data_IF_142214852664
#
_entry.id   IF_142214852664
#
_cell.length_a   1.000
_cell.length_b   1.000
_cell.length_c   1.000
_cell.angle_alpha   90.00
_cell.angle_beta   90.00
_cell.angle_gamma   90.00
#
_symmetry.space_group_name_H-M   'P 1'
#
loop_
_entity.id
_entity.type
_entity.pdbx_description
1 polymer ?
#
# COMPACT_ATOMS: atom_id res chain seq x y z
N UNK A 1 -9.06 -7.10 -13.85
CA UNK A 1 -8.60 -7.47 -12.99
C UNK A 1 -9.34 -8.86 -12.42
N UNK A 2 -10.26 -8.23 -12.24
CA UNK A 2 -11.56 -9.72 -11.15
C UNK A 2 -12.05 -10.45 -12.57
N UNK A 3 -12.40 -9.75 -13.67
CA UNK A 3 -12.83 -10.78 -15.06
C UNK A 3 -11.28 -11.58 -15.80
N UNK A 4 -10.29 -11.55 -15.23
CA UNK A 4 -8.98 -12.51 -15.74
C UNK A 4 -9.09 -13.18 -14.32
N UNK A 5 -9.34 -12.71 -12.92
CA UNK A 5 -9.41 -13.99 -11.98
C UNK A 5 -10.63 -14.72 -11.91
N UNK A 6 -11.83 -14.70 -12.79
CA UNK A 6 -12.99 -15.44 -12.75
C UNK A 6 -12.65 -15.75 -14.09
N UNK A 7 -11.30 -15.89 -15.30
CA UNK A 7 -11.60 -16.79 -15.91
C UNK A 7 -12.44 -16.31 -17.33
N UNK A 8 -13.33 -15.09 -17.29
CA UNK A 8 -14.02 -14.67 -18.30
C UNK A 8 -12.89 -14.04 -19.65
N UNK A 9 -14.38 -14.39 -20.52
CA UNK A 9 -13.33 -14.48 -22.17
C UNK A 9 -13.02 -12.91 -22.77
N UNK A 10 -11.62 -12.27 -22.69
CA UNK A 10 -11.57 -11.50 -23.66
C UNK A 10 -11.95 -10.66 -24.41
N UNK A 11 -11.93 -11.95 -25.73
CA UNK A 11 -12.62 -11.77 -26.92
C UNK A 11 -13.57 -11.08 -27.17
N UNK A 12 -14.58 -11.67 -26.19
CA UNK A 12 -15.87 -10.82 -26.37
C UNK A 12 -16.30 -9.47 -25.94
N UNK A 13 -16.69 -8.72 -26.88
CA UNK A 13 -16.72 -7.62 -27.38
C UNK A 13 -18.20 -6.68 -26.24
N UNK A 14 -18.70 -7.46 -25.92
CA UNK A 14 -19.40 -7.13 -24.38
C UNK A 14 -18.84 -6.89 -23.18
N UNK A 15 -17.93 -7.72 -22.82
CA UNK A 15 -16.70 -7.21 -21.52
C UNK A 15 -16.52 -5.38 -22.07
N UNK A 16 -16.33 -5.39 -23.05
CA UNK A 16 -15.56 -3.72 -23.25
C UNK A 16 -16.37 -3.11 -23.20
N UNK A 17 -17.79 -3.09 -24.08
CA UNK A 17 -19.04 -2.10 -23.92
C UNK A 17 -19.30 -1.95 -22.52
N UNK A 18 -18.92 -3.03 -21.59
CA UNK A 18 -19.34 -3.06 -19.89
C UNK A 18 -18.15 -2.02 -19.24
N UNK A 19 -16.71 -1.87 -19.80
CA UNK A 19 -16.02 -1.24 -19.06
C UNK A 19 -15.73 0.23 -19.71
N UNK A 20 -16.01 0.41 -20.83
CA UNK A 20 -15.79 1.90 -21.86
C UNK A 20 -17.02 2.72 -20.65
N UNK A 21 -17.84 2.21 -20.35
CA UNK A 21 -18.43 3.89 -18.98
C UNK A 21 -17.55 3.93 -18.03
N UNK A 22 -17.01 3.01 -17.34
CA UNK A 22 -15.77 3.38 -16.27
C UNK A 22 -14.82 3.95 -16.70
N UNK A 23 -13.82 3.77 -18.41
CA UNK A 23 -12.57 4.20 -18.79
C UNK A 23 -12.73 5.71 -18.84
N UNK A 24 -14.09 5.68 -19.57
CA UNK A 24 -14.97 7.63 -19.93
C UNK A 24 -14.73 8.46 -18.58
N UNK A 25 -15.61 7.57 -17.73
CA UNK A 25 -15.35 8.54 -16.30
C UNK A 25 -13.78 8.78 -15.97
N UNK A 26 -12.94 7.87 -15.44
CA UNK A 26 -11.87 7.39 -15.01
C UNK A 26 -11.10 8.64 -16.12
N UNK A 27 -10.86 8.78 -17.59
CA UNK A 27 -10.19 9.71 -18.11
C UNK A 27 -10.72 10.85 -17.78
N UNK A 28 -11.69 11.27 -17.34
CA UNK A 28 -12.19 12.58 -17.22
C UNK A 28 -12.27 13.04 -15.65
N UNK A 29 -11.72 12.46 -14.98
CA UNK A 29 -11.64 12.78 -13.63
C UNK A 29 -9.70 12.56 -13.67
N UNK A 30 -9.40 12.11 -14.30
CA UNK A 30 -7.88 12.24 -14.71
C UNK A 30 -7.20 13.82 -15.11
N UNK A 31 -8.07 14.10 -16.47
CA UNK A 31 -7.90 15.34 -16.49
C UNK A 31 -8.55 16.26 -15.44
N UNK A 32 -9.64 16.04 -14.97
CA UNK A 32 -10.21 17.44 -14.08
C UNK A 32 -9.21 17.22 -12.98
N UNK A 33 -8.83 16.23 -12.72
CA UNK A 33 -7.66 16.06 -11.49
C UNK A 33 -6.01 16.90 -11.80
N UNK A 34 -6.24 16.86 -13.41
CA UNK A 34 -4.64 17.97 -13.53
C UNK A 34 -4.87 19.04 -13.70
N UNK A 35 -6.20 19.78 -13.90
CA UNK A 35 -6.74 20.98 -14.05
C UNK A 35 -6.84 21.92 -12.74
N UNK A 36 -7.44 20.88 -12.09
CA UNK A 36 -7.47 21.48 -10.52
C UNK A 36 -6.12 21.69 -9.34
N UNK A 37 -5.13 20.73 -10.24
CA UNK A 37 -3.70 20.60 -9.53
C UNK A 37 -2.49 22.16 -9.62
N UNK A 38 -3.73 23.34 -10.40
CA UNK A 38 -2.95 24.22 -10.39
C UNK A 38 -1.72 24.92 -11.30
N UNK A 39 -0.60 26.27 -11.07
CA UNK A 39 0.25 26.00 -11.61
C UNK A 39 1.29 25.34 -10.72
N UNK A 40 1.68 24.51 -11.11
CA UNK A 40 2.95 23.73 -10.41
C UNK A 40 4.24 24.32 -10.03
N UNK A 41 4.40 25.63 -9.81
CA UNK A 41 5.50 26.06 -9.16
C UNK A 41 5.72 26.03 -7.87
N UNK A 42 5.00 25.33 -7.07
CA UNK A 42 5.61 24.96 -5.60
C UNK A 42 5.78 22.88 -5.29
N UNK A 43 5.72 22.51 -6.70
CA UNK A 43 5.56 21.08 -6.21
C UNK A 43 7.47 20.60 -6.12
N UNK A 44 7.73 20.37 -4.80
CA UNK A 44 8.78 19.73 -4.41
C UNK A 44 9.33 18.49 -5.61
N UNK A 45 10.80 19.52 -6.08
CA UNK A 45 11.14 18.43 -7.20
C UNK A 45 12.18 17.98 -7.23
N UNK A 46 11.56 16.67 -6.92
CA UNK A 46 12.66 15.33 -6.65
C UNK A 46 13.05 14.47 -8.06
N UNK A 47 14.64 14.36 -8.73
CA UNK A 47 14.81 13.55 -9.38
C UNK A 47 14.55 12.39 -9.32
N UNK A 48 14.16 12.11 -11.03
CA UNK A 48 14.19 10.50 -11.67
C UNK A 48 14.17 9.18 -10.56
N UNK A 49 15.54 9.47 -10.20
CA UNK A 49 15.93 8.06 -9.09
C UNK A 49 15.31 8.40 -8.11
N UNK A 50 15.35 9.63 -7.25
CA UNK A 50 15.13 9.71 -6.34
C UNK A 50 13.68 9.46 -5.55
N UNK A 51 12.55 9.64 -7.35
CA UNK A 51 11.44 9.41 -7.12
C UNK A 51 10.88 7.91 -6.88
N UNK A 52 11.87 7.11 -8.08
CA UNK A 52 11.86 5.39 -8.16
C UNK A 52 12.27 4.69 -6.66
N UNK A 53 12.94 5.06 -5.90
CA UNK A 53 13.71 5.37 -4.33
C UNK A 53 12.50 5.26 -3.58
N UNK A 54 11.88 6.18 -3.70
CA UNK A 54 10.84 6.89 -2.67
C UNK A 54 9.35 5.54 -3.49
N UNK A 55 9.41 5.50 -4.60
CA UNK A 55 8.06 4.64 -4.94
C UNK A 55 8.60 3.24 -4.11
N UNK A 56 10.08 3.08 -4.55
CA UNK A 56 10.30 1.47 -3.59
C UNK A 56 10.11 1.65 -1.96
N UNK A 57 10.17 2.73 -1.46
CA UNK A 57 10.48 2.98 -0.11
C UNK A 57 9.00 2.89 0.14
N UNK A 58 7.71 3.59 -0.40
CA UNK A 58 6.86 3.67 -0.15
C UNK A 58 5.91 2.50 -0.11
N UNK A 59 6.15 1.43 -0.98
CA UNK A 59 5.30 0.49 -1.13
C UNK A 59 5.63 -0.58 0.00
N UNK A 60 7.44 -0.65 0.71
CA UNK A 60 7.37 -1.23 1.61
C UNK A 60 6.69 -0.61 2.72
N UNK A 61 6.84 0.40 3.06
CA UNK A 61 6.12 1.30 4.41
C UNK A 61 4.60 1.14 4.29
N UNK A 62 4.22 0.93 2.89
CA UNK A 62 2.79 0.79 2.99
C UNK A 62 2.51 -1.23 3.51
N UNK A 63 3.18 -2.18 2.61
CA UNK A 63 3.35 -3.50 3.30
C UNK A 63 3.78 -3.58 4.99
N UNK A 64 4.34 -2.99 5.43
CA UNK A 64 5.36 -2.62 6.37
C UNK A 64 4.08 -2.25 7.47
N UNK A 65 2.94 -1.11 7.61
CA UNK A 65 2.44 -0.52 8.40
C UNK A 65 0.70 -1.28 8.09
N UNK A 66 0.63 -1.82 7.07
CA UNK A 66 -0.42 -2.89 6.70
C UNK A 66 -0.41 -4.14 7.60
N UNK A 67 0.67 -4.88 7.34
CA UNK A 67 0.69 -6.31 8.54
C UNK A 67 1.23 -5.79 9.81
N UNK A 68 1.85 -4.59 10.30
CA UNK A 68 2.83 -4.29 11.68
C UNK A 68 2.28 -2.72 12.09
N UNK A 69 0.95 -3.01 11.86
CA UNK A 69 0.27 -1.04 12.09
C UNK A 69 1.11 -0.23 13.39
N UNK A 70 2.05 0.12 13.79
CA UNK A 70 3.45 0.48 14.45
C UNK A 70 2.91 2.29 14.32
N UNK A 71 2.92 3.62 15.28
CA UNK A 71 3.04 4.00 15.22
C UNK A 71 2.14 4.98 13.58
N UNK A 72 0.72 4.76 13.82
CA UNK A 72 0.45 5.19 12.40
C UNK A 72 -0.75 6.30 12.99
N UNK A 73 -0.26 7.34 11.17
CA UNK A 73 -0.28 8.75 11.28
C UNK A 73 -0.99 8.97 10.08
N UNK A 74 -1.96 9.76 9.83
CA UNK A 74 -2.64 10.35 8.53
C UNK A 74 -1.83 10.83 7.47
N UNK A 75 -0.55 11.43 7.85
CA UNK A 75 0.50 11.68 6.84
C UNK A 75 2.24 11.59 6.99
N UNK A 76 2.69 11.13 6.98
CA UNK A 76 4.34 10.63 6.78
C UNK A 76 5.05 11.63 6.16
N UNK A 77 6.06 12.26 6.89
CA UNK A 77 6.99 13.61 5.59
C UNK A 77 7.72 13.01 4.96
N UNK A 78 8.29 13.17 4.40
CA UNK A 78 9.64 12.85 3.63
C UNK A 78 10.80 12.87 4.18
N UNK A 79 11.32 11.10 3.79
CA UNK A 79 12.56 10.84 4.63
C UNK A 79 14.37 11.90 4.47
N UNK A 80 13.76 12.44 3.58
CA UNK A 80 14.93 13.41 2.85
C UNK A 80 14.14 14.77 2.62
N UNK A 81 15.03 15.53 3.49
CA UNK A 81 14.72 17.29 3.05
C UNK A 81 14.79 17.42 1.12
N UNK A 82 14.45 18.83 0.95
CA UNK A 82 14.35 19.19 -0.63
C UNK A 82 15.86 19.46 -0.63
N UNK A 83 16.34 19.41 -2.07
CA UNK A 83 17.71 19.83 -2.30
C UNK A 83 18.60 18.85 -2.18
N UNK A 84 18.81 17.57 -0.92
CA UNK A 84 19.70 16.96 -0.50
C UNK A 84 20.19 15.89 -1.84
N UNK A 85 20.95 16.41 -2.55
CA UNK A 85 21.63 15.42 -3.85
C UNK A 85 22.06 13.88 -3.20
N UNK A 86 22.70 13.79 -2.14
CA UNK A 86 23.08 12.78 -1.19
C UNK A 86 21.64 11.65 -0.54
N UNK A 87 21.53 10.11 -1.08
CA UNK A 87 20.38 9.66 -0.77
C UNK A 87 20.88 8.90 0.46
N UNK A 88 20.67 8.60 1.12
CA UNK A 88 21.00 7.68 2.17
C UNK A 88 21.21 6.42 2.19
N UNK A 89 22.06 5.59 2.33
CA UNK A 89 22.68 4.18 1.64
C UNK A 89 21.06 3.24 2.30
N UNK A 90 20.01 3.60 3.51
CA UNK A 90 19.31 2.96 3.41
C UNK A 90 18.17 2.86 2.47
N UNK A 91 17.72 3.47 1.59
CA UNK A 91 17.17 3.61 0.59
C UNK A 91 17.66 2.46 -0.98
N UNK A 92 18.52 2.27 -0.80
CA UNK A 92 19.22 1.28 -1.90
C UNK A 92 18.98 0.09 -1.56
N UNK A 93 18.67 -0.35 0.09
CA UNK A 93 17.68 -1.60 -0.03
C UNK A 93 16.22 -1.92 -0.53
N UNK A 94 15.63 -1.35 -0.56
CA UNK A 94 14.20 -1.00 -1.07
C UNK A 94 14.28 -1.66 -2.72
N UNK A 95 14.91 -1.10 -3.43
CA UNK A 95 14.49 -1.33 -5.12
C UNK A 95 14.89 -3.01 -5.03
N UNK A 96 16.09 -3.41 -4.15
CA UNK A 96 16.34 -5.17 -3.96
C UNK A 96 15.16 -5.91 -2.92
N UNK A 97 14.64 -5.42 -2.61
CA UNK A 97 13.44 -6.25 -1.55
C UNK A 97 12.29 -5.82 -2.82
N UNK A 98 12.25 -4.52 -3.29
CA UNK A 98 10.99 -4.95 -5.05
C UNK A 98 11.48 -5.57 -5.51
N UNK A 99 12.92 -5.93 -6.09
CA UNK A 99 13.01 -7.28 -6.81
C UNK A 99 12.85 -8.53 -6.73
N UNK A 100 12.80 -8.71 -5.27
CA UNK A 100 12.64 -9.86 -4.50
C UNK A 100 11.10 -10.31 -4.34
N UNK A 101 10.17 -9.22 -4.17
CA UNK A 101 8.82 -9.68 -3.70
C UNK A 101 8.17 -9.83 -5.37
N UNK A 102 8.83 -8.91 -6.47
CA UNK A 102 8.61 -9.10 -7.96
C UNK A 102 8.78 -10.69 -8.20
N UNK A 103 10.03 -11.29 -8.00
CA UNK A 103 10.11 -12.65 -8.04
C UNK A 103 9.69 -13.89 -7.77
N UNK A 104 9.36 -13.30 -6.39
CA UNK A 104 8.34 -13.86 -5.28
C UNK A 104 6.89 -14.40 -6.29
N UNK A 105 6.21 -12.84 -6.82
CA UNK A 105 4.78 -13.05 -7.48
C UNK A 105 5.51 -13.79 -8.70
N UNK A 106 6.46 -13.56 -9.42
CA UNK A 106 6.82 -14.64 -10.62
C UNK A 106 7.12 -16.04 -10.69
N UNK A 107 7.56 -17.00 -9.25
CA UNK A 107 7.42 -17.82 -8.91
C UNK A 107 6.27 -18.52 -8.60
N UNK A 108 5.01 -18.18 -7.89
CA UNK A 108 4.13 -18.16 -7.56
C UNK A 108 3.09 -17.95 -8.75
N UNK A 109 3.26 -17.46 -9.81
CA UNK A 109 2.13 -17.07 -10.74
C UNK A 109 0.95 -17.87 -11.20
N UNK A 110 1.38 -18.72 -10.95
CA UNK A 110 0.64 -20.14 -11.12
C UNK A 110 -1.41 -19.94 -9.91
N UNK A 111 -0.77 -19.35 -9.27
CA UNK A 111 -1.41 -19.23 -8.06
C UNK A 111 -2.57 -17.69 -8.39
N UNK A 112 -3.25 -17.63 -8.83
CA UNK A 112 -4.54 -16.95 -9.12
C UNK A 112 -5.01 -16.34 -7.88
N UNK A 113 -5.05 -16.91 -6.55
CA UNK A 113 -5.11 -15.88 -5.52
C UNK A 113 -4.04 -15.03 -4.92
N UNK A 114 -3.09 -15.68 -5.08
CA UNK A 114 -1.64 -14.73 -4.40
C UNK A 114 -1.68 -13.45 -5.53
N UNK A 115 -1.40 -13.94 -7.02
CA UNK A 115 -1.94 -12.79 -7.89
C UNK A 115 -2.32 -11.93 -7.88
N UNK A 116 -3.51 -12.36 -7.74
CA UNK A 116 -4.62 -11.02 -7.67
C UNK A 116 -4.89 -10.48 -7.14
N UNK A 117 -3.88 -10.79 -5.37
CA UNK A 117 -4.53 -10.23 -3.98
C UNK A 117 -3.46 -9.05 -4.20
N UNK A 118 -1.90 -9.68 -5.05
CA UNK A 118 -0.82 -8.89 -4.53
C UNK A 118 -0.91 -7.78 -6.03
N UNK A 119 -1.30 -8.24 -6.85
CA UNK A 119 -1.48 -7.19 -8.11
C UNK A 119 -2.80 -6.28 -7.34
N UNK A 120 -3.73 -6.63 -6.58
CA UNK A 120 -5.04 -5.61 -6.62
C UNK A 120 -4.25 -4.38 -5.21
N UNK A 121 -3.31 -5.17 -4.70
CA UNK A 121 -2.80 -4.00 -3.72
C UNK A 121 -1.79 -3.11 -4.05
N UNK A 122 -1.02 -3.57 -4.88
CA UNK A 122 0.12 -2.83 -6.10
C UNK A 122 -0.59 -1.79 -7.13
N UNK A 123 -1.60 -1.97 -7.86
CA UNK A 123 -2.66 -1.54 -8.53
C UNK A 123 -3.31 -0.26 -7.53
N UNK A 124 -3.80 -0.68 -7.06
CA UNK A 124 -4.34 0.82 -5.89
C UNK A 124 -3.56 1.09 -5.24
N UNK A 125 -2.41 1.19 -5.28
CA UNK A 125 -1.46 2.12 -4.70
C UNK A 125 -0.43 2.76 -5.68
N UNK A 126 -1.23 2.54 -6.89
CA UNK A 126 0.00 2.90 -8.16
C UNK A 126 0.42 4.40 -8.03
N UNK A 127 -0.59 5.61 -8.13
CA UNK A 127 -0.57 6.76 -7.55
C UNK A 127 -0.21 7.09 -6.47
N UNK A 128 -0.18 6.44 -5.62
CA UNK A 128 0.31 6.72 -4.03
C UNK A 128 2.17 6.56 -3.89
N UNK A 129 2.60 5.55 -4.55
CA UNK A 129 4.28 5.05 -4.70
C UNK A 129 4.51 6.50 -5.00
N UNK A 130 4.24 8.08 -5.48
CA UNK A 130 5.54 8.83 -5.73
C UNK A 130 6.46 8.36 -7.43
N UNK A 131 5.61 7.75 -8.12
CA UNK A 131 6.54 7.55 -9.02
C UNK A 131 6.35 8.65 -10.01
N UNK A 132 4.86 9.53 -10.20
CA UNK A 132 4.26 10.54 -10.81
C UNK A 132 4.66 11.62 -9.70
N UNK A 133 4.88 12.92 -10.66
CA UNK A 133 5.56 13.87 -9.52
C UNK A 133 3.81 14.40 -8.98
N UNK A 134 3.65 14.45 -7.95
CA UNK A 134 2.41 15.19 -7.24
C UNK A 134 2.67 16.17 -6.47
N UNK A 135 2.13 17.38 -6.07
CA UNK A 135 2.46 18.25 -4.57
C UNK A 135 1.73 17.64 -3.48
N UNK A 136 2.36 17.00 -2.84
CA UNK A 136 2.04 16.22 -1.67
C UNK A 136 3.36 16.77 0.05
N UNK A 137 2.46 16.93 1.02
CA UNK A 137 2.57 17.26 2.13
C UNK A 137 3.42 16.22 2.48
N UNK A 138 3.45 14.55 2.16
CA UNK A 138 4.21 13.61 2.73
C UNK A 138 4.24 12.36 1.47
N UNK A 139 4.78 11.47 1.84
CA UNK A 139 5.70 10.37 1.22
C UNK A 139 4.46 9.45 1.34
N UNK A 140 3.83 9.00 2.31
CA UNK A 140 3.09 8.16 2.57
C UNK A 140 1.61 8.61 3.63
N UNK A 141 0.40 8.12 3.52
CA UNK A 141 -0.68 8.73 3.92
C UNK A 141 -1.63 7.22 4.37
N UNK A 142 -1.75 7.03 5.21
CA UNK A 142 -2.79 5.83 5.86
C UNK A 142 -3.87 5.80 5.19
N UNK A 143 -4.52 6.91 4.70
CA UNK A 143 -5.82 6.78 3.41
C UNK A 143 -5.99 5.93 2.06
N UNK A 144 -4.61 5.67 1.62
CA UNK A 144 -3.92 4.67 0.21
C UNK A 144 -4.03 3.93 0.62
N UNK A 145 -4.39 3.10 1.39
CA UNK A 145 -4.45 1.59 2.31
C UNK A 145 -5.49 1.33 2.54
N UNK A 146 -6.81 2.09 2.67
CA UNK A 146 -8.05 1.73 2.86
C UNK A 146 -8.48 0.17 1.62
N UNK A 147 -8.68 0.67 0.04
CA UNK A 147 -8.66 -0.09 -0.14
C UNK A 147 -7.99 -0.99 -0.80
N UNK A 148 -6.40 -0.77 -0.62
CA UNK A 148 -5.59 -1.54 -1.44
C UNK A 148 -5.10 -2.59 -0.76
N UNK A 149 -5.53 -2.28 0.64
CA UNK A 149 -5.70 -3.70 1.90
C UNK A 149 -6.32 -4.94 1.12
N UNK A 150 -7.50 -4.97 1.06
CA UNK A 150 -7.86 -5.69 0.50
C UNK A 150 -7.43 -6.81 -0.04
N UNK A 151 -6.51 -6.64 -1.23
CA UNK A 151 -5.69 -7.86 -2.33
C UNK A 151 -4.67 -7.95 -0.67
N UNK A 152 -4.11 -7.27 0.21
CA UNK A 152 -3.05 -7.48 0.50
C UNK A 152 -3.14 -8.88 1.86
N UNK A 153 -4.94 -8.73 2.54
CA UNK A 153 -5.60 -9.26 3.12
C UNK A 153 -5.86 -10.74 2.56
N UNK A 154 -6.20 -10.48 1.65
CA UNK A 154 -6.39 -11.78 0.98
C UNK A 154 -5.54 -12.71 0.70
N UNK A 155 -4.10 -11.77 0.08
CA UNK A 155 -3.27 -12.42 -0.01
C UNK A 155 -2.31 -13.75 1.34
N UNK A 156 -2.58 -12.76 2.50
CA UNK A 156 -1.98 -13.02 3.53
C UNK A 156 -2.69 -14.11 4.45
N UNK A 157 -3.95 -13.71 4.24
CA UNK A 157 -4.80 -15.09 4.75
C UNK A 157 -4.67 -16.31 3.73
N UNK A 158 -4.82 -16.17 2.59
CA UNK A 158 -4.70 -17.46 1.53
C UNK A 158 -3.60 -18.22 2.03
N UNK A 159 -2.12 -17.63 1.64
CA UNK A 159 -1.05 -17.69 2.30
C UNK A 159 -1.02 -18.52 3.72
N UNK A 160 -1.90 -18.17 4.55
CA UNK A 160 -1.39 -18.20 6.42
C UNK A 160 -2.23 -19.60 6.24
N UNK A 161 -3.98 -19.72 5.22
CA UNK A 161 -4.43 -21.02 5.66
C UNK A 161 -3.75 -22.14 4.55
N UNK A 162 -3.07 -21.72 3.46
CA UNK A 162 -2.46 -23.00 3.04
C UNK A 162 -1.31 -23.52 3.97
N UNK A 163 -0.36 -22.45 4.59
CA UNK A 163 0.65 -22.76 5.72
C UNK A 163 0.12 -23.31 6.83
N UNK A 164 -0.60 -23.01 7.40
CA UNK A 164 -1.72 -24.27 8.81
C UNK A 164 -1.87 -25.14 8.33
N UNK A 165 -2.40 -25.69 6.97
CA UNK A 165 -2.95 -27.29 6.22
C UNK A 165 -1.89 -27.77 6.14
N UNK A 166 -0.38 -26.81 5.63
CA UNK A 166 0.36 -28.01 5.11
C UNK A 166 1.30 -28.70 6.46
N UNK A 167 1.32 -28.04 7.91
CA UNK A 167 1.56 -28.25 9.04
C UNK A 167 1.29 -30.23 9.41
N UNK A 168 2.14 -30.83 9.58
CA UNK A 168 1.52 -32.22 10.11
C UNK A 168 1.67 -32.12 11.64
N UNK A 169 2.01 -31.18 12.02
CA UNK A 169 2.13 -31.28 14.06
C UNK A 169 0.96 -30.72 14.51
N UNK A 170 -0.26 -31.15 15.66
CA UNK A 170 -1.41 -30.67 16.10
C UNK A 170 -1.22 -29.24 16.88
N UNK A 171 0.09 -29.42 17.56
CA UNK A 171 0.77 -28.35 18.26
C UNK A 171 1.09 -26.96 17.06
N UNK A 172 1.89 -27.25 16.17
CA UNK A 172 2.32 -26.00 15.65
C UNK A 172 0.52 -25.29 14.83
N UNK A 173 -0.36 -26.22 14.40
CA UNK A 173 -1.30 -25.73 14.27
C UNK A 173 -2.18 -25.07 15.33
N UNK A 174 -2.08 -25.36 16.37
CA UNK A 174 -2.76 -24.61 17.92
C UNK A 174 -1.79 -23.24 18.02
N UNK A 175 -0.49 -23.69 17.60
CA UNK A 175 0.32 -22.24 17.94
C UNK A 175 0.07 -21.01 17.10
N UNK A 176 0.05 -21.39 15.53
CA UNK A 176 -0.33 -20.44 14.69
C UNK A 176 -1.66 -19.62 14.51
N UNK A 177 -3.35 -21.12 15.22
CA UNK A 177 -4.66 -20.25 15.43
C UNK A 177 -4.56 -19.67 16.47
N UNK A 178 -3.99 -19.90 17.93
CA UNK A 178 -3.45 -18.85 18.98
C UNK A 178 -2.36 -17.65 18.53
N UNK A 179 -2.01 -17.79 17.74
CA UNK A 179 -1.15 -15.94 17.40
C UNK A 179 -1.81 -15.37 16.38
N UNK A 180 -2.76 -15.95 15.76
CA UNK A 180 -3.90 -14.85 15.14
C UNK A 180 -4.58 -14.48 15.54
N UNK A 181 -4.91 -15.42 16.58
CA UNK A 181 -6.09 -14.73 17.99
C UNK A 181 -5.64 -13.52 18.78
N UNK A 182 -4.45 -14.03 19.14
CA UNK A 182 -3.30 -12.32 19.95
C UNK A 182 -3.59 -11.72 19.05
N UNK A 183 -2.94 -11.74 17.72
CA UNK A 183 -2.68 -10.78 17.17
C UNK A 183 -4.07 -9.55 16.62
N UNK A 184 -5.41 -10.45 16.65
CA UNK A 184 -6.47 -9.55 16.75
C UNK A 184 -7.03 -8.98 17.37
N UNK A 185 -6.89 -9.59 18.53
CA UNK A 185 -7.14 -8.76 19.67
C UNK A 185 -6.15 -7.60 20.13
N UNK A 186 -4.68 -7.74 19.98
CA UNK A 186 -3.80 -6.73 19.67
C UNK A 186 -4.27 -5.42 18.93
N UNK A 187 -4.99 -5.87 17.52
CA UNK A 187 -5.27 -4.77 16.59
C UNK A 187 -6.60 -4.04 17.23
N UNK A 188 -7.25 -4.97 17.77
CA UNK A 188 -8.66 -4.32 18.66
C UNK A 188 -8.11 -3.33 19.51
N UNK A 189 -7.40 -3.51 20.43
CA UNK A 189 -6.82 -2.80 21.08
C UNK A 189 -6.19 -1.73 20.96
N UNK A 190 -5.47 -1.96 19.85
CA UNK A 190 -4.83 -0.70 19.09
C UNK A 190 -5.56 0.18 18.80
N UNK A 191 -6.84 -0.63 17.98
CA UNK A 191 -7.96 0.31 17.26
C UNK A 191 -8.70 1.66 18.33
N UNK A 192 -8.79 0.86 19.41
CA UNK A 192 -9.79 1.31 20.33
C UNK A 192 -8.85 2.36 20.91
N UNK A 193 -7.42 2.33 21.50
CA UNK A 193 -6.87 3.56 21.60
C UNK A 193 -6.36 4.96 20.62
N UNK A 194 -6.41 4.33 19.45
CA UNK A 194 -6.41 5.45 18.28
C UNK A 194 -7.80 5.84 18.10
N UNK A 195 -8.92 4.98 18.09
CA UNK A 195 -10.12 6.25 18.35
C UNK A 195 -10.38 6.87 18.97
N UNK A 196 -10.06 6.79 20.46
CA UNK A 196 -9.20 8.10 21.08
C UNK A 196 -8.38 9.42 21.34
N UNK A 197 -7.77 8.71 20.56
CA UNK A 197 -6.16 10.25 19.99
C UNK A 197 -7.05 10.70 18.60
N UNK A 198 -7.91 10.16 17.65
CA UNK A 198 -8.28 10.30 16.70
C UNK A 198 -9.39 10.68 16.67
N UNK A 199 -10.15 11.42 17.95
CA UNK A 199 -11.47 12.12 18.17
C UNK A 199 -11.48 13.33 16.95
N UNK A 200 -10.83 14.49 17.03
CA UNK A 200 -10.66 15.68 16.37
C UNK A 200 -9.67 15.97 15.55
N UNK A 201 -10.03 16.99 15.36
CA UNK A 201 -8.57 17.11 13.48
C UNK A 201 -7.63 17.96 14.46
N UNK A 202 -7.44 18.87 15.78
CA UNK A 202 -6.42 19.45 16.25
C UNK A 202 -5.74 18.21 16.89
N UNK A 203 -6.79 17.32 17.86
CA UNK A 203 -5.81 15.73 18.42
C UNK A 203 -4.82 15.66 17.12
N UNK A 204 -5.51 15.11 16.52
CA UNK A 204 -4.52 14.52 15.60
C UNK A 204 -3.37 14.78 15.04
N UNK A 205 -3.32 16.70 14.76
CA UNK A 205 -2.33 17.17 14.00
C UNK A 205 -1.27 17.31 15.11
N UNK A 206 -1.72 17.14 16.55
CA UNK A 206 -0.74 17.45 17.56
C UNK A 206 -0.02 16.32 17.82
N UNK A 207 -0.91 15.27 17.12
CA UNK A 207 0.01 13.80 17.38
C UNK A 207 1.14 13.21 16.52
N UNK A 208 0.68 13.90 15.54
CA UNK A 208 1.75 14.17 13.99
C UNK A 208 2.53 15.15 14.52
N UNK A 209 2.47 16.06 14.93
CA UNK A 209 3.60 17.20 15.39
C UNK A 209 4.70 16.44 16.38
N UNK A 210 3.69 15.81 17.58
CA UNK A 210 4.85 15.06 18.02
C UNK A 210 5.76 13.34 17.81
N UNK A 211 4.92 12.96 16.82
CA UNK A 211 5.76 11.70 16.16
C UNK A 211 7.12 12.60 15.37
N UNK A 212 6.72 13.26 15.04
CA UNK A 212 7.64 13.92 14.15
C UNK A 212 8.93 14.07 15.08
N UNK A 213 8.80 15.10 16.45
CA UNK A 213 9.89 15.69 17.10
C UNK A 213 10.65 14.24 17.29
N UNK A 214 9.77 12.70 18.12
CA UNK A 214 10.60 11.76 18.52
C UNK A 214 11.90 11.02 17.49
N UNK A 215 11.18 11.54 16.22
CA UNK A 215 12.29 10.67 14.82
C UNK A 215 13.18 11.73 14.28
#
# INVERSE_FOLDING_TARGET
MVDWFILRDWKTMDIWLEKLPYLIVSIGFAFLTFDLQGNRSDAVSYTTVQRFLFGCYSLFEYITKSLIPVNLNYLYPFPIPEGCVNIPVRFYVYPVLVAGLVVTLLYYRKNRILLFGSLFFILHLLLSLHIVAMPRLGIVADRYLYLSLIGLLLTVSYAFVVFVKKQRRRFAKILCVLSLLLYSTYLGLYTYQYSMRWENTDTVKEYLRSSIKEN
#
